data_IF_793563167860
#
_entry.id   IF_793563167860
#
_cell.length_a   1.000
_cell.length_b   1.000
_cell.length_c   1.000
_cell.angle_alpha   90.00
_cell.angle_beta   90.00
_cell.angle_gamma   90.00
#
_symmetry.space_group_name_H-M   'P 1'
#
loop_
_entity.id
_entity.type
_entity.pdbx_description
1 polymer ?
#
# COMPACT_ATOMS: atom_id res chain seq x y z
N UNK A 1 -7.68 -2.70 -14.51
CA UNK A 1 -6.16 -2.35 -13.77
C UNK A 1 -5.72 -3.30 -13.30
N UNK A 2 -4.21 -2.63 -13.13
CA UNK A 2 -3.30 -4.03 -12.30
C UNK A 2 -3.56 -3.95 -10.69
N UNK A 3 -4.09 -4.57 -10.09
CA UNK A 3 -3.53 -4.00 -9.06
C UNK A 3 -2.82 -4.46 -7.78
N UNK A 4 -1.37 -4.84 -8.38
CA UNK A 4 0.06 -4.77 -8.33
C UNK A 4 0.52 -3.46 -8.09
N UNK A 5 -0.07 -2.88 -9.33
CA UNK A 5 0.53 -1.65 -9.94
C UNK A 5 -0.02 -0.73 -8.87
N UNK A 6 -1.64 -0.85 -8.26
CA UNK A 6 -1.95 -0.03 -7.61
C UNK A 6 -1.47 0.01 -6.57
N UNK A 7 -1.52 -0.94 -5.76
CA UNK A 7 -0.50 -1.25 -4.42
C UNK A 7 0.97 -0.83 -4.42
N UNK A 8 1.61 -0.93 -5.11
CA UNK A 8 3.21 -0.70 -5.37
C UNK A 8 2.62 1.40 -5.13
N UNK A 9 2.32 1.37 -6.19
CA UNK A 9 2.01 3.35 -5.72
C UNK A 9 1.59 3.22 -4.61
N UNK A 10 0.50 2.59 -3.97
CA UNK A 10 0.13 2.83 -2.25
C UNK A 10 1.22 3.22 -1.67
N UNK A 11 2.11 1.86 -1.58
CA UNK A 11 2.74 1.82 -0.60
C UNK A 11 4.10 2.55 -1.04
N UNK A 12 4.28 3.35 -2.23
CA UNK A 12 5.06 4.16 -2.66
C UNK A 12 5.01 6.02 -1.77
N UNK A 13 3.42 6.36 -1.96
CA UNK A 13 2.88 6.93 -1.38
C UNK A 13 3.23 7.40 0.21
N UNK A 14 3.25 5.54 1.03
CA UNK A 14 3.06 6.24 2.09
C UNK A 14 4.47 6.10 2.71
N UNK A 15 5.92 5.85 1.73
CA UNK A 15 6.61 5.70 1.91
C UNK A 15 7.09 7.21 1.79
N UNK A 16 6.67 8.00 0.79
CA UNK A 16 7.33 9.51 1.03
C UNK A 16 6.65 9.88 2.03
N UNK A 17 5.44 9.93 2.41
CA UNK A 17 4.76 10.58 3.50
C UNK A 17 5.12 10.35 5.07
N UNK A 18 6.13 8.80 5.25
CA UNK A 18 6.61 8.82 5.96
C UNK A 18 8.13 9.40 6.36
N UNK A 19 8.52 9.65 4.82
CA UNK A 19 10.01 10.61 5.02
C UNK A 19 9.47 11.80 5.22
N UNK A 20 8.87 12.91 4.48
CA UNK A 20 8.54 13.73 4.75
C UNK A 20 7.99 14.13 6.23
N UNK A 21 7.43 13.24 7.32
CA UNK A 21 6.93 13.62 8.29
C UNK A 21 8.47 14.08 9.12
N UNK A 22 7.75 14.93 10.08
CA UNK A 22 8.93 15.57 11.46
C UNK A 22 9.25 14.54 12.16
N UNK A 23 8.93 13.27 12.36
CA UNK A 23 9.57 12.62 12.92
C UNK A 23 9.58 10.80 12.49
N UNK A 24 10.50 10.03 13.13
CA UNK A 24 11.10 9.27 12.37
C UNK A 24 9.95 8.05 12.30
N UNK A 25 9.56 7.56 10.98
CA UNK A 25 8.68 6.39 11.02
C UNK A 25 9.52 5.04 10.61
N UNK A 26 9.42 4.14 11.24
CA UNK A 26 10.17 2.90 11.00
C UNK A 26 8.80 1.86 10.49
N UNK A 27 8.10 1.73 10.64
CA UNK A 27 7.08 0.54 10.48
C UNK A 27 5.34 1.42 10.34
N UNK A 28 4.81 0.61 9.46
CA UNK A 28 3.26 1.07 9.23
C UNK A 28 2.77 -0.33 9.58
N UNK A 29 1.91 0.32 10.83
CA UNK A 29 0.96 -1.16 11.30
C UNK A 29 -0.64 -1.61 10.24
N UNK A 30 -0.33 -0.27 9.94
CA UNK A 30 -1.95 -0.74 8.88
C UNK A 30 -2.35 0.38 7.71
N UNK A 31 -2.40 0.23 6.60
CA UNK A 31 -3.02 0.82 5.89
C UNK A 31 -4.30 0.30 5.44
N UNK A 32 -5.32 1.78 5.41
CA UNK A 32 -6.77 1.67 5.02
C UNK A 32 -6.79 2.29 3.40
N UNK A 33 -7.26 1.40 2.80
CA UNK A 33 -7.48 1.54 1.58
C UNK A 33 -8.86 2.20 1.03
N UNK A 34 -9.52 2.86 0.26
CA UNK A 34 -10.73 3.19 0.13
C UNK A 34 -10.56 2.81 -1.84
N UNK A 35 -11.60 1.85 -1.99
CA UNK A 35 -11.48 1.99 -3.84
C UNK A 35 -13.15 1.95 -3.82
N UNK A 36 -12.63 2.98 -4.81
CA UNK A 36 -14.21 2.95 -5.68
C UNK A 36 -15.07 2.14 -6.61
N UNK A 37 -15.97 1.70 -6.26
CA UNK A 37 -16.59 1.00 -7.57
C UNK A 37 -16.30 0.74 -8.65
N UNK A 38 -16.08 1.98 -9.22
CA UNK A 38 -16.17 2.28 -10.79
C UNK A 38 -14.63 1.92 -10.98
N UNK A 39 -13.83 2.52 -9.95
CA UNK A 39 -12.41 1.53 -10.37
C UNK A 39 -11.48 0.34 -11.03
N UNK A 40 -12.37 -0.52 -11.13
CA UNK A 40 -11.50 -1.97 -12.13
C UNK A 40 -11.42 -3.15 -10.84
N UNK A 41 -10.67 -2.58 -9.99
CA UNK A 41 -10.27 -3.02 -9.04
C UNK A 41 -11.24 -4.17 -8.20
N UNK A 42 -10.57 -5.45 -8.34
CA UNK A 42 -10.97 -6.58 -7.74
C UNK A 42 -10.71 -6.92 -6.43
N UNK A 43 -11.59 -6.61 -5.24
CA UNK A 43 -11.15 -7.04 -3.94
C UNK A 43 -9.98 -8.24 -3.73
N UNK A 44 -10.40 -9.62 -4.18
CA UNK A 44 -9.64 -10.76 -3.89
C UNK A 44 -8.00 -10.48 -4.72
N UNK A 45 -8.15 -9.80 -5.67
CA UNK A 45 -7.10 -9.46 -6.31
C UNK A 45 -6.20 -8.41 -5.02
N UNK A 46 -6.70 -7.54 -4.83
CA UNK A 46 -6.25 -6.63 -4.35
C UNK A 46 -5.27 -7.14 -2.89
N UNK A 47 -5.83 -8.09 -2.09
CA UNK A 47 -5.70 -9.25 -0.81
C UNK A 47 -4.40 -9.97 -1.42
N UNK A 48 -4.57 -10.68 -2.58
CA UNK A 48 -3.39 -11.43 -3.03
C UNK A 48 -2.38 -11.10 -4.09
N UNK A 49 -2.10 -9.65 -3.76
CA UNK A 49 -1.25 -8.72 -4.54
C UNK A 49 -0.43 -8.19 -3.23
N UNK A 50 -1.21 -7.64 -2.22
CA UNK A 50 -0.94 -7.00 -1.00
C UNK A 50 0.46 -7.48 -0.62
N UNK A 51 0.67 -8.85 -0.01
CA UNK A 51 2.03 -9.02 0.35
C UNK A 51 3.07 -9.05 -0.53
N UNK A 52 3.19 -8.99 -1.60
CA UNK A 52 3.71 -8.78 -2.82
C UNK A 52 4.14 -7.44 -3.13
N UNK A 53 3.21 -6.22 -2.91
CA UNK A 53 3.74 -4.81 -2.90
C UNK A 53 4.14 -4.42 -1.72
N UNK A 54 3.81 -5.07 -0.41
CA UNK A 54 4.69 -4.01 0.90
C UNK A 54 5.78 -5.16 1.42
N UNK A 55 6.33 -6.69 0.58
CA UNK A 55 7.68 -7.09 0.72
C UNK A 55 9.03 -6.07 0.58
N UNK A 56 9.68 -5.73 1.72
CA UNK A 56 10.63 -5.22 1.71
C UNK A 56 10.26 -3.82 2.07
N UNK A 57 9.53 -2.93 2.51
CA UNK A 57 9.10 -1.88 3.30
C UNK A 57 9.24 -2.05 4.09
N UNK A 58 8.19 -0.30 4.41
CA UNK A 58 7.66 -0.18 6.12
C UNK A 58 6.10 -0.61 6.55
N UNK A 59 5.73 -0.70 5.17
CA UNK A 59 4.39 -1.80 5.33
C UNK A 59 4.53 -3.02 5.12
N UNK A 60 5.95 -3.72 5.19
CA UNK A 60 5.99 -5.15 5.38
C UNK A 60 5.02 -5.56 6.43
N UNK A 61 4.99 -5.52 7.91
CA UNK A 61 4.25 -6.07 8.82
C UNK A 61 2.67 -5.65 9.05
N UNK A 62 2.13 -4.65 7.65
CA UNK A 62 0.79 -4.10 7.91
C UNK A 62 0.03 -5.36 7.22
#
# INVERSE_FOLDING_TARGET
MHELGLLTSVVAAVEKAAADADYQVTRVKKVSLNVGAMSGAIPQALYGSWPIAKAQTICESA
#
